data_IF_343183247510
#
_entry.id   IF_343183247510
#
_cell.length_a   1.000
_cell.length_b   1.000
_cell.length_c   1.000
_cell.angle_alpha   90.00
_cell.angle_beta   90.00
_cell.angle_gamma   90.00
#
_symmetry.space_group_name_H-M   'P 1'
#
loop_
_entity.id
_entity.type
_entity.pdbx_description
1 polymer ?
2 non-polymer ?
3 non-polymer ?
4 water ?
#
# COMPACT_ATOMS: atom_id res chain seq x y z
N UNK A 1 -18.97 -11.02 -5.45
CA UNK A 1 -19.28 -9.69 -4.86
C UNK A 1 -19.02 -9.54 -3.37
N UNK A 2 -19.01 -8.29 -2.97
CA UNK A 2 -18.86 -7.86 -1.62
C UNK A 2 -19.57 -8.73 -0.59
N UNK A 3 -18.85 -9.06 0.46
CA UNK A 3 -19.48 -9.47 1.70
C UNK A 3 -20.36 -8.35 2.24
N UNK A 4 -21.39 -8.76 2.97
CA UNK A 4 -22.15 -7.84 3.80
C UNK A 4 -21.80 -8.19 5.24
N UNK A 5 -21.33 -7.21 6.01
CA UNK A 5 -20.91 -7.49 7.40
C UNK A 5 -21.99 -7.08 8.39
N UNK A 6 -22.22 -7.93 9.38
CA UNK A 6 -23.28 -7.74 10.38
C UNK A 6 -22.77 -7.92 11.79
N UNK A 7 -23.38 -7.19 12.70
CA UNK A 7 -23.07 -7.37 14.10
C UNK A 7 -23.32 -8.81 14.59
N UNK A 8 -22.28 -9.42 15.15
CA UNK A 8 -22.31 -10.76 15.76
C UNK A 8 -23.54 -11.04 16.65
N UNK A 9 -23.83 -10.11 17.56
CA UNK A 9 -24.94 -10.31 18.52
C UNK A 9 -26.31 -9.74 18.02
N UNK A 10 -26.30 -8.65 17.27
CA UNK A 10 -27.60 -8.13 16.81
C UNK A 10 -28.06 -8.43 15.37
N UNK A 11 -27.11 -8.63 14.45
CA UNK A 11 -27.44 -8.77 13.04
C UNK A 11 -27.57 -7.42 12.32
N UNK A 12 -27.31 -6.32 13.02
CA UNK A 12 -27.37 -4.99 12.42
C UNK A 12 -26.18 -4.83 11.47
N UNK A 13 -26.45 -4.23 10.31
CA UNK A 13 -25.42 -3.96 9.33
C UNK A 13 -24.25 -3.19 9.97
N UNK A 14 -23.05 -3.71 9.76
CA UNK A 14 -21.86 -2.99 10.12
C UNK A 14 -21.52 -1.98 9.02
N UNK A 15 -21.28 -0.71 9.35
CA UNK A 15 -20.90 0.23 8.28
C UNK A 15 -19.39 0.30 8.13
N UNK A 16 -18.84 -0.74 7.51
CA UNK A 16 -17.40 -0.90 7.35
C UNK A 16 -16.73 0.32 6.70
N UNK A 17 -17.20 0.74 5.53
CA UNK A 17 -16.57 1.89 4.84
C UNK A 17 -16.71 3.20 5.60
N UNK A 18 -17.78 3.32 6.37
CA UNK A 18 -18.02 4.54 7.10
C UNK A 18 -17.17 4.63 8.34
N UNK A 19 -16.87 3.47 8.95
CA UNK A 19 -16.29 3.39 10.28
C UNK A 19 -14.82 3.06 10.30
N UNK A 20 -14.37 2.21 9.39
CA UNK A 20 -12.94 1.90 9.26
C UNK A 20 -12.11 3.16 8.99
N UNK A 21 -10.86 3.22 9.53
CA UNK A 21 -9.90 4.29 9.18
C UNK A 21 -9.83 4.48 7.66
N UNK A 22 -9.53 5.70 7.19
CA UNK A 22 -9.38 5.90 5.73
C UNK A 22 -8.17 5.14 5.13
N UNK A 23 -7.08 5.05 5.90
CA UNK A 23 -5.84 4.43 5.44
C UNK A 23 -5.88 2.93 5.63
N UNK A 24 -5.06 2.20 4.86
CA UNK A 24 -4.85 0.76 5.10
C UNK A 24 -5.95 -0.12 4.53
N UNK A 25 -6.69 0.40 3.54
CA UNK A 25 -7.67 -0.42 2.86
C UNK A 25 -7.18 -0.86 1.48
N UNK A 26 -6.25 -0.11 0.93
CA UNK A 26 -5.87 -0.35 -0.47
C UNK A 26 -4.78 -1.43 -0.59
N UNK A 27 -4.99 -2.63 -0.04
CA UNK A 27 -3.95 -3.70 -0.13
C UNK A 27 -4.56 -4.92 -0.81
N UNK A 28 -3.73 -5.75 -1.47
CA UNK A 28 -4.36 -6.89 -2.07
C UNK A 28 -5.11 -7.75 -1.07
N UNK A 29 -4.60 -7.84 0.15
CA UNK A 29 -5.21 -8.72 1.13
C UNK A 29 -6.63 -8.20 1.53
N UNK A 30 -6.77 -6.91 1.66
CA UNK A 30 -8.03 -6.33 2.07
C UNK A 30 -9.05 -6.51 0.92
N UNK A 31 -8.57 -6.30 -0.32
CA UNK A 31 -9.46 -6.37 -1.45
C UNK A 31 -10.02 -7.76 -1.58
N UNK A 32 -9.18 -8.78 -1.38
CA UNK A 32 -9.71 -10.16 -1.42
C UNK A 32 -10.66 -10.43 -0.26
N UNK A 33 -10.27 -9.98 0.94
CA UNK A 33 -11.15 -10.18 2.12
C UNK A 33 -12.52 -9.51 1.94
N UNK A 34 -12.56 -8.28 1.41
CA UNK A 34 -13.86 -7.59 1.26
C UNK A 34 -14.82 -8.26 0.26
N UNK A 35 -14.23 -8.99 -0.68
CA UNK A 35 -14.93 -9.77 -1.69
C UNK A 35 -15.32 -11.18 -1.23
N UNK A 36 -14.38 -11.85 -0.57
CA UNK A 36 -14.41 -13.29 -0.28
C UNK A 36 -14.77 -13.64 1.18
N UNK A 37 -14.43 -12.77 2.13
CA UNK A 37 -14.53 -13.12 3.57
C UNK A 37 -13.38 -14.01 4.06
N UNK A 38 -12.44 -14.36 3.21
CA UNK A 38 -11.31 -15.17 3.64
C UNK A 38 -10.05 -14.26 3.80
N UNK A 39 -9.35 -14.41 4.93
CA UNK A 39 -8.22 -13.53 5.30
C UNK A 39 -6.97 -14.20 4.81
N UNK A 40 -6.33 -13.66 3.75
CA UNK A 40 -5.15 -14.30 3.12
C UNK A 40 -3.85 -14.18 3.89
N UNK A 41 -3.86 -13.48 5.02
CA UNK A 41 -2.69 -13.45 5.88
C UNK A 41 -2.61 -14.62 6.85
N UNK A 42 -3.66 -15.40 6.92
CA UNK A 42 -3.72 -16.52 7.88
C UNK A 42 -2.56 -17.48 7.60
N UNK A 43 -1.82 -17.79 8.66
CA UNK A 43 -0.66 -18.68 8.58
C UNK A 43 0.48 -18.22 7.65
N UNK A 44 0.51 -16.93 7.30
CA UNK A 44 1.67 -16.34 6.65
C UNK A 44 2.57 -15.85 7.77
N UNK A 45 3.67 -16.57 8.03
CA UNK A 45 4.54 -16.24 9.16
C UNK A 45 4.94 -14.77 9.17
N UNK A 46 5.07 -14.16 7.99
CA UNK A 46 5.60 -12.80 7.87
C UNK A 46 4.67 -11.75 8.49
N UNK A 47 3.38 -12.08 8.51
CA UNK A 47 2.34 -11.18 9.02
C UNK A 47 2.13 -11.25 10.53
N UNK A 48 2.72 -12.27 11.16
CA UNK A 48 2.47 -12.58 12.58
C UNK A 48 2.97 -11.62 13.63
N UNK A 49 4.27 -11.19 13.56
CA UNK A 49 4.72 -10.18 14.53
C UNK A 49 3.83 -8.93 14.59
N UNK A 50 3.45 -8.40 13.44
CA UNK A 50 2.55 -7.27 13.46
C UNK A 50 1.18 -7.60 14.09
N UNK A 51 0.61 -8.75 13.75
CA UNK A 51 -0.66 -9.17 14.39
C UNK A 51 -0.50 -9.25 15.87
N UNK A 52 0.63 -9.83 16.34
CA UNK A 52 0.90 -9.94 17.78
C UNK A 52 1.05 -8.60 18.47
N UNK A 53 1.76 -7.64 17.84
CA UNK A 53 1.89 -6.33 18.51
C UNK A 53 0.52 -5.62 18.71
N UNK A 54 -0.33 -5.68 17.69
CA UNK A 54 -1.69 -5.10 17.74
C UNK A 54 -2.48 -5.76 18.87
N UNK A 55 -2.43 -7.09 18.88
CA UNK A 55 -3.09 -7.92 19.91
C UNK A 55 -2.68 -7.59 21.34
N UNK A 56 -1.38 -7.46 21.51
CA UNK A 56 -0.85 -7.29 22.84
C UNK A 56 -1.31 -5.96 23.36
N UNK A 57 -1.25 -4.96 22.49
CA UNK A 57 -1.55 -3.61 22.95
C UNK A 57 -3.02 -3.39 23.26
N UNK A 58 -3.90 -4.01 22.50
CA UNK A 58 -5.30 -3.61 22.59
C UNK A 58 -6.24 -4.72 23.07
N UNK A 59 -5.78 -5.96 23.11
CA UNK A 59 -6.68 -7.07 23.40
C UNK A 59 -6.23 -7.93 24.58
N UNK A 60 -4.94 -7.99 24.86
CA UNK A 60 -4.44 -9.02 25.75
C UNK A 60 -4.74 -8.69 27.21
N UNK A 61 -5.00 -7.43 27.52
CA UNK A 61 -5.42 -7.05 28.88
C UNK A 61 -6.67 -7.79 29.28
N UNK A 62 -7.54 -8.06 28.32
CA UNK A 62 -8.74 -8.83 28.60
C UNK A 62 -8.68 -10.32 28.20
N UNK A 63 -8.02 -10.63 27.08
CA UNK A 63 -8.09 -11.97 26.48
C UNK A 63 -6.81 -12.78 26.78
N UNK A 64 -5.78 -12.10 27.32
CA UNK A 64 -4.56 -12.76 27.74
C UNK A 64 -3.49 -12.66 26.66
N UNK A 65 -2.22 -12.75 27.08
CA UNK A 65 -1.11 -12.42 26.20
C UNK A 65 -0.98 -13.49 25.16
N UNK A 66 -1.40 -14.71 25.45
CA UNK A 66 -1.48 -15.78 24.43
C UNK A 66 -2.91 -16.22 24.03
N UNK A 67 -3.92 -15.40 24.37
CA UNK A 67 -5.33 -15.75 24.08
C UNK A 67 -5.94 -16.74 25.09
N UNK A 68 -5.24 -16.96 26.21
CA UNK A 68 -5.67 -17.92 27.25
C UNK A 68 -6.96 -17.55 27.99
N UNK A 69 -7.27 -16.26 28.06
CA UNK A 69 -8.49 -15.77 28.69
C UNK A 69 -8.02 -15.03 29.92
N UNK A 70 -8.71 -13.95 30.27
CA UNK A 70 -8.55 -13.18 31.53
C UNK A 70 -9.93 -12.66 31.89
N UNK A 71 -10.13 -11.34 31.90
CA UNK A 71 -11.50 -10.84 32.11
C UNK A 71 -12.44 -11.43 31.03
N UNK A 72 -11.90 -11.52 29.82
CA UNK A 72 -12.65 -12.00 28.64
C UNK A 72 -12.20 -13.41 28.32
N UNK A 73 -13.00 -14.11 27.51
CA UNK A 73 -12.76 -15.50 27.19
C UNK A 73 -11.41 -15.83 26.52
N UNK A 74 -11.03 -17.09 26.61
CA UNK A 74 -9.88 -17.64 25.83
C UNK A 74 -10.18 -17.61 24.33
N UNK A 75 -9.20 -17.26 23.51
CA UNK A 75 -9.43 -17.17 22.09
C UNK A 75 -8.58 -18.24 21.44
N UNK A 76 -7.92 -19.05 22.25
CA UNK A 76 -6.90 -19.95 21.74
C UNK A 76 -7.40 -21.41 21.79
N UNK A 77 -8.70 -21.59 21.99
CA UNK A 77 -9.25 -22.95 22.08
C UNK A 77 -10.33 -23.22 21.04
N UNK A 78 -10.92 -24.42 21.07
CA UNK A 78 -11.82 -24.86 20.02
C UNK A 78 -13.17 -24.38 20.27
N UNK A 79 -13.40 -23.90 21.49
CA UNK A 79 -14.72 -23.45 21.84
C UNK A 79 -15.04 -21.98 21.58
N UNK A 80 -16.17 -21.68 20.93
CA UNK A 80 -16.56 -20.29 20.65
C UNK A 80 -17.97 -19.98 21.15
N UNK A 81 -18.09 -18.89 21.90
CA UNK A 81 -19.42 -18.38 22.28
C UNK A 81 -20.29 -18.13 21.07
N UNK A 82 -19.72 -17.53 20.03
CA UNK A 82 -20.40 -17.24 18.79
C UNK A 82 -19.69 -18.10 17.76
N UNK A 83 -20.31 -19.22 17.36
CA UNK A 83 -19.56 -20.17 16.49
C UNK A 83 -19.17 -19.72 15.06
N UNK A 84 -19.82 -18.71 14.49
CA UNK A 84 -19.33 -18.11 13.24
C UNK A 84 -17.93 -17.47 13.38
N UNK A 85 -17.40 -17.44 14.60
CA UNK A 85 -16.02 -17.00 14.84
C UNK A 85 -14.96 -18.04 14.40
N UNK A 86 -15.41 -19.25 14.01
CA UNK A 86 -14.56 -20.24 13.33
C UNK A 86 -14.32 -19.87 11.84
N UNK A 87 -15.04 -18.87 11.33
CA UNK A 87 -14.77 -18.30 10.00
C UNK A 87 -14.09 -16.95 10.20
N UNK A 88 -13.23 -16.56 9.25
CA UNK A 88 -12.58 -15.24 9.32
C UNK A 88 -13.61 -14.15 9.22
N UNK A 89 -14.67 -14.38 8.45
CA UNK A 89 -15.71 -13.37 8.30
C UNK A 89 -16.38 -13.05 9.63
N UNK A 90 -16.72 -14.09 10.39
CA UNK A 90 -17.35 -13.93 11.71
C UNK A 90 -16.46 -13.26 12.73
N UNK A 91 -15.20 -13.69 12.80
CA UNK A 91 -14.21 -13.11 13.67
C UNK A 91 -14.02 -11.61 13.37
N UNK A 92 -13.90 -11.29 12.08
CA UNK A 92 -13.81 -9.90 11.69
C UNK A 92 -15.02 -9.12 12.23
N UNK A 93 -16.22 -9.68 12.04
CA UNK A 93 -17.46 -8.98 12.41
C UNK A 93 -17.47 -8.79 13.94
N UNK A 94 -17.04 -9.80 14.70
CA UNK A 94 -17.02 -9.69 16.18
C UNK A 94 -16.05 -8.59 16.60
N UNK A 95 -14.85 -8.60 16.03
CA UNK A 95 -13.86 -7.57 16.32
C UNK A 95 -14.33 -6.21 15.86
N UNK A 96 -14.84 -6.14 14.62
CA UNK A 96 -15.20 -4.85 14.03
C UNK A 96 -16.35 -4.21 14.81
N UNK A 97 -17.43 -4.98 14.98
CA UNK A 97 -18.67 -4.42 15.54
C UNK A 97 -18.82 -4.67 17.02
N UNK A 98 -18.01 -5.56 17.59
CA UNK A 98 -18.07 -5.90 19.02
C UNK A 98 -19.06 -7.00 19.40
N UNK A 99 -19.21 -7.26 20.71
CA UNK A 99 -20.17 -8.24 21.21
C UNK A 99 -20.99 -7.69 22.40
N UNK A 100 -21.24 -8.48 23.44
CA UNK A 100 -21.91 -7.95 24.65
C UNK A 100 -20.90 -7.45 25.70
N UNK A 101 -21.40 -6.65 26.64
CA UNK A 101 -20.66 -6.22 27.81
C UNK A 101 -19.46 -5.40 27.45
N UNK A 102 -18.33 -5.78 27.99
CA UNK A 102 -17.10 -5.02 27.82
C UNK A 102 -16.42 -5.20 26.46
N UNK A 103 -16.85 -6.21 25.71
CA UNK A 103 -16.38 -6.35 24.32
C UNK A 103 -17.03 -5.29 23.40
N UNK A 104 -16.37 -4.15 23.27
CA UNK A 104 -16.87 -3.07 22.40
C UNK A 104 -16.43 -3.22 20.96
N UNK A 105 -16.86 -2.30 20.09
CA UNK A 105 -16.38 -2.34 18.70
C UNK A 105 -14.96 -1.78 18.54
N UNK A 106 -14.19 -2.35 17.61
CA UNK A 106 -12.80 -1.94 17.39
C UNK A 106 -12.63 -1.61 15.90
N UNK A 107 -13.74 -1.69 15.13
CA UNK A 107 -13.73 -1.34 13.73
C UNK A 107 -13.11 -0.01 13.43
N UNK A 108 -13.53 1.00 14.18
CA UNK A 108 -13.03 2.38 14.09
C UNK A 108 -11.53 2.51 14.41
N UNK A 109 -10.94 1.53 15.11
CA UNK A 109 -9.59 1.65 15.70
C UNK A 109 -8.46 1.15 14.81
N UNK A 110 -8.77 0.11 14.04
CA UNK A 110 -7.81 -0.69 13.28
C UNK A 110 -7.93 -0.40 11.78
N UNK A 111 -6.83 -0.08 11.09
CA UNK A 111 -6.88 -0.14 9.61
C UNK A 111 -7.18 -1.56 9.16
N UNK A 112 -7.95 -1.65 8.07
CA UNK A 112 -8.44 -2.93 7.59
C UNK A 112 -7.33 -3.94 7.39
N UNK A 113 -6.17 -3.47 6.89
CA UNK A 113 -5.03 -4.37 6.61
C UNK A 113 -4.47 -4.90 7.93
N UNK A 114 -4.45 -4.03 8.95
CA UNK A 114 -4.01 -4.42 10.27
C UNK A 114 -4.99 -5.35 10.95
N UNK A 115 -6.28 -5.10 10.76
CA UNK A 115 -7.31 -6.02 11.26
C UNK A 115 -7.02 -7.42 10.78
N UNK A 116 -6.58 -7.53 9.52
CA UNK A 116 -6.37 -8.87 8.94
C UNK A 116 -5.17 -9.59 9.51
N UNK A 117 -4.17 -8.83 9.95
CA UNK A 117 -2.97 -9.37 10.56
C UNK A 117 -3.26 -9.77 12.01
N UNK A 118 -4.08 -8.96 12.64
CA UNK A 118 -4.59 -9.31 13.99
C UNK A 118 -5.29 -10.68 13.94
N UNK A 119 -6.16 -10.86 12.97
CA UNK A 119 -6.93 -12.14 12.86
C UNK A 119 -5.91 -13.31 12.60
N UNK A 120 -4.92 -13.10 11.76
CA UNK A 120 -3.89 -14.14 11.51
C UNK A 120 -3.21 -14.53 12.79
N UNK A 121 -2.96 -13.54 13.65
CA UNK A 121 -2.33 -13.83 14.99
C UNK A 121 -3.25 -14.65 15.84
N UNK A 122 -4.54 -14.22 15.93
CA UNK A 122 -5.53 -14.99 16.68
C UNK A 122 -5.62 -16.45 16.22
N UNK A 123 -5.61 -16.68 14.91
CA UNK A 123 -5.59 -18.08 14.41
C UNK A 123 -4.32 -18.80 14.83
N UNK A 124 -3.20 -18.08 14.78
CA UNK A 124 -1.86 -18.71 15.07
C UNK A 124 -1.66 -19.24 16.51
N UNK A 125 -2.29 -18.57 17.47
CA UNK A 125 -2.21 -18.90 18.91
C UNK A 125 -3.10 -20.04 19.40
N UNK A 126 -3.94 -20.57 18.48
CA UNK A 126 -4.72 -21.80 18.67
C UNK A 126 -3.84 -22.94 19.14
N UNK A 127 -4.31 -23.65 20.15
CA UNK A 127 -3.53 -24.72 20.77
C UNK A 127 -4.35 -26.01 20.93
N UNK A 128 -5.62 -25.98 20.50
CA UNK A 128 -6.47 -27.18 20.42
C UNK A 128 -6.38 -27.79 19.02
N UNK A 129 -6.94 -28.99 18.84
CA UNK A 129 -6.89 -29.68 17.53
C UNK A 129 -7.63 -28.87 16.46
N UNK A 130 -7.05 -28.77 15.28
CA UNK A 130 -7.62 -28.01 14.17
C UNK A 130 -8.19 -28.82 12.98
N UNK A 131 -8.35 -30.13 13.14
CA UNK A 131 -8.89 -30.93 12.02
C UNK A 131 -10.28 -30.44 11.56
N UNK A 132 -11.05 -29.86 12.48
CA UNK A 132 -12.37 -29.36 12.15
C UNK A 132 -12.39 -27.85 11.89
N UNK A 133 -11.21 -27.21 11.85
CA UNK A 133 -11.11 -25.75 11.82
C UNK A 133 -11.70 -25.16 10.55
N UNK A 134 -12.77 -24.40 10.68
CA UNK A 134 -13.39 -23.73 9.52
C UNK A 134 -12.51 -22.66 8.85
N UNK A 135 -11.44 -22.21 9.54
CA UNK A 135 -10.59 -21.10 9.05
C UNK A 135 -9.27 -21.52 8.40
N UNK A 136 -9.00 -22.83 8.37
CA UNK A 136 -7.81 -23.35 7.67
C UNK A 136 -8.21 -24.16 6.47
N UNK A 137 -7.46 -24.04 5.38
CA UNK A 137 -7.61 -24.93 4.24
C UNK A 137 -7.11 -26.32 4.55
N UNK A 138 -7.37 -27.23 3.61
CA UNK A 138 -6.81 -28.57 3.63
C UNK A 138 -5.30 -28.62 3.86
N UNK A 139 -4.52 -27.77 3.23
CA UNK A 139 -3.05 -27.90 3.36
C UNK A 139 -2.58 -27.32 4.69
N UNK A 140 -3.29 -26.31 5.13
CA UNK A 140 -2.93 -25.64 6.35
C UNK A 140 -3.11 -26.51 7.59
N UNK A 141 -4.18 -27.29 7.60
CA UNK A 141 -4.54 -28.22 8.68
C UNK A 141 -3.42 -29.25 8.81
N UNK A 142 -2.92 -29.76 7.68
CA UNK A 142 -1.75 -30.65 7.61
C UNK A 142 -0.45 -30.10 8.22
N UNK A 143 -0.30 -28.78 8.25
CA UNK A 143 0.94 -28.12 8.72
C UNK A 143 0.84 -27.39 10.07
N UNK A 144 -0.39 -27.15 10.53
CA UNK A 144 -0.63 -26.40 11.75
C UNK A 144 -0.22 -27.15 13.01
N UNK A 145 0.58 -26.48 13.84
CA UNK A 145 1.01 -27.02 15.14
C UNK A 145 0.46 -26.16 16.28
N UNK A 146 0.05 -26.77 17.41
CA UNK A 146 -0.49 -26.00 18.52
C UNK A 146 0.53 -24.90 18.88
N UNK A 147 0.06 -23.68 19.22
CA UNK A 147 1.01 -22.57 19.48
C UNK A 147 1.78 -22.86 20.77
N UNK A 148 3.09 -22.67 20.74
CA UNK A 148 3.96 -22.78 21.91
C UNK A 148 4.68 -21.47 22.10
N UNK A 149 4.26 -20.70 23.11
CA UNK A 149 4.87 -19.37 23.41
C UNK A 149 6.40 -19.42 23.64
N UNK A 150 6.87 -20.53 24.21
CA UNK A 150 8.30 -20.75 24.47
C UNK A 150 9.12 -20.76 23.20
N UNK A 151 8.69 -21.56 22.22
CA UNK A 151 9.28 -21.59 20.89
C UNK A 151 9.16 -20.27 20.16
N UNK A 152 8.02 -19.60 20.29
CA UNK A 152 7.76 -18.30 19.72
C UNK A 152 8.74 -17.24 20.23
N UNK A 153 8.92 -17.23 21.55
CA UNK A 153 9.85 -16.29 22.20
C UNK A 153 11.32 -16.60 21.90
N UNK A 154 11.64 -17.88 21.70
CA UNK A 154 13.02 -18.31 21.43
C UNK A 154 13.46 -18.18 19.97
N UNK A 155 12.58 -18.55 19.04
CA UNK A 155 13.01 -18.71 17.64
C UNK A 155 11.91 -18.30 16.66
N UNK A 156 10.66 -18.46 17.07
CA UNK A 156 9.55 -18.29 16.18
C UNK A 156 9.42 -16.87 15.71
N UNK A 157 9.35 -15.95 16.66
CA UNK A 157 9.12 -14.54 16.37
C UNK A 157 10.27 -13.94 15.59
N UNK A 158 11.52 -14.25 15.98
CA UNK A 158 12.69 -13.79 15.23
C UNK A 158 12.60 -14.14 13.74
N UNK A 159 12.39 -15.41 13.42
CA UNK A 159 12.17 -15.90 12.03
C UNK A 159 10.96 -15.27 11.30
N UNK A 160 9.86 -15.11 12.02
CA UNK A 160 8.68 -14.46 11.42
C UNK A 160 9.05 -13.03 11.01
N UNK A 161 9.79 -12.36 11.89
CA UNK A 161 10.19 -10.97 11.64
C UNK A 161 11.05 -10.79 10.39
N UNK A 162 11.80 -11.82 10.01
CA UNK A 162 12.63 -11.75 8.80
C UNK A 162 11.88 -12.09 7.50
N UNK A 163 10.64 -12.53 7.62
CA UNK A 163 9.86 -12.91 6.47
C UNK A 163 8.94 -11.78 6.02
N UNK A 164 8.48 -11.89 4.78
CA UNK A 164 7.63 -10.88 4.18
C UNK A 164 6.20 -11.16 4.51
N UNK A 165 5.45 -10.12 4.79
CA UNK A 165 4.03 -10.27 4.91
C UNK A 165 3.48 -9.92 3.55
N UNK A 166 3.09 -10.95 2.82
CA UNK A 166 2.48 -10.80 1.49
C UNK A 166 1.56 -12.00 1.35
N UNK A 167 0.52 -11.87 0.54
CA UNK A 167 -0.39 -12.99 0.29
C UNK A 167 0.21 -13.93 -0.77
N UNK A 168 -0.42 -15.07 -0.99
CA UNK A 168 -0.01 -16.00 -2.06
C UNK A 168 -0.80 -15.68 -3.35
N UNK B 1 3.85 21.03 7.77
CA UNK B 1 4.86 20.02 7.38
C UNK B 1 4.65 19.74 5.91
N UNK B 2 3.53 19.09 5.62
CA UNK B 2 2.98 19.06 4.33
C UNK B 2 3.47 20.25 3.51
N UNK B 3 3.96 19.95 2.31
CA UNK B 3 4.14 20.98 1.31
C UNK B 3 2.74 21.37 0.85
N UNK B 4 2.57 22.61 0.47
CA UNK B 4 1.33 23.00 -0.16
C UNK B 4 1.63 23.03 -1.67
N UNK B 5 0.85 22.29 -2.45
CA UNK B 5 0.99 22.17 -3.92
C UNK B 5 0.09 23.16 -4.63
N UNK B 6 0.66 23.83 -5.65
CA UNK B 6 -0.03 24.94 -6.31
C UNK B 6 -0.17 24.72 -7.81
N UNK B 7 -1.30 25.16 -8.36
CA UNK B 7 -1.55 25.12 -9.78
C UNK B 7 -0.49 25.95 -10.55
N UNK B 8 0.08 25.33 -11.58
CA UNK B 8 1.14 25.93 -12.42
C UNK B 8 0.73 27.26 -13.11
N UNK B 9 -0.52 27.40 -13.46
CA UNK B 9 -0.89 28.59 -14.21
C UNK B 9 -1.60 29.62 -13.34
N UNK B 10 -2.21 29.18 -12.26
CA UNK B 10 -2.99 30.09 -11.46
C UNK B 10 -2.42 30.33 -10.04
N UNK B 11 -1.48 29.47 -9.60
CA UNK B 11 -0.91 29.58 -8.26
C UNK B 11 -1.86 29.30 -7.09
N UNK B 12 -3.09 28.89 -7.40
CA UNK B 12 -4.03 28.42 -6.39
C UNK B 12 -3.58 27.07 -5.84
N UNK B 13 -3.72 26.91 -4.52
CA UNK B 13 -3.51 25.64 -3.84
C UNK B 13 -4.31 24.49 -4.49
N UNK B 14 -3.63 23.38 -4.76
CA UNK B 14 -4.32 22.15 -5.26
C UNK B 14 -4.84 21.34 -4.08
N UNK B 15 -6.10 20.95 -4.20
CA UNK B 15 -6.76 20.04 -3.24
C UNK B 15 -6.39 18.61 -3.60
N UNK B 16 -5.13 18.27 -3.34
CA UNK B 16 -4.56 16.96 -3.57
C UNK B 16 -5.33 15.88 -2.79
N UNK B 17 -5.44 16.06 -1.46
CA UNK B 17 -6.12 15.06 -0.66
C UNK B 17 -7.58 14.85 -1.08
N UNK B 18 -8.22 15.87 -1.67
CA UNK B 18 -9.61 15.75 -2.09
C UNK B 18 -9.82 15.25 -3.53
N UNK B 19 -8.86 15.48 -4.41
CA UNK B 19 -9.06 15.19 -5.81
C UNK B 19 -8.43 13.88 -6.23
N UNK B 20 -7.36 13.46 -5.57
CA UNK B 20 -6.63 12.32 -6.09
C UNK B 20 -7.47 11.06 -5.88
N UNK B 21 -7.28 9.98 -6.67
CA UNK B 21 -8.09 8.79 -6.34
C UNK B 21 -7.90 8.37 -4.88
N UNK B 22 -8.91 7.71 -4.31
CA UNK B 22 -8.78 7.21 -2.95
C UNK B 22 -7.66 6.16 -2.76
N UNK B 23 -7.48 5.29 -3.77
CA UNK B 23 -6.43 4.28 -3.79
C UNK B 23 -5.07 4.83 -4.21
N UNK B 24 -4.01 4.10 -3.87
CA UNK B 24 -2.64 4.49 -4.17
C UNK B 24 -2.06 5.71 -3.47
N UNK B 25 -2.50 6.01 -2.25
CA UNK B 25 -1.93 7.11 -1.49
C UNK B 25 -1.15 6.73 -0.24
N UNK B 26 -1.06 5.43 0.04
CA UNK B 26 -0.69 5.01 1.40
C UNK B 26 0.75 4.62 1.57
N UNK B 27 1.55 4.80 0.53
CA UNK B 27 2.83 4.15 0.43
C UNK B 27 3.90 5.10 0.98
N UNK B 28 5.02 4.58 1.50
CA UNK B 28 6.02 5.49 2.10
C UNK B 28 6.51 6.54 1.12
N UNK B 29 6.61 6.17 -0.16
CA UNK B 29 7.02 7.12 -1.21
C UNK B 29 6.08 8.31 -1.27
N UNK B 30 4.78 8.05 -1.28
CA UNK B 30 3.76 9.11 -1.31
C UNK B 30 3.76 9.96 -0.01
N UNK B 31 3.93 9.32 1.14
CA UNK B 31 4.06 10.03 2.41
C UNK B 31 5.20 11.03 2.43
N UNK B 32 6.36 10.58 1.96
CA UNK B 32 7.53 11.43 1.90
C UNK B 32 7.39 12.54 0.88
N UNK B 33 6.80 12.23 -0.28
CA UNK B 33 6.53 13.26 -1.30
C UNK B 33 5.63 14.39 -0.79
N UNK B 34 4.53 14.02 -0.16
CA UNK B 34 3.66 15.00 0.45
C UNK B 34 4.39 15.93 1.43
N UNK B 35 5.37 15.35 2.09
CA UNK B 35 6.18 16.00 3.10
C UNK B 35 7.27 16.89 2.53
N UNK B 36 7.97 16.39 1.51
CA UNK B 36 9.18 17.11 1.11
C UNK B 36 9.20 17.55 -0.35
N UNK B 37 8.20 17.10 -1.14
CA UNK B 37 8.22 17.28 -2.59
C UNK B 37 9.35 16.48 -3.24
N UNK B 38 9.93 15.52 -2.55
CA UNK B 38 10.95 14.69 -3.16
C UNK B 38 10.34 13.34 -3.56
N UNK B 39 10.49 12.98 -4.84
CA UNK B 39 9.98 11.71 -5.40
C UNK B 39 11.07 10.65 -5.23
N UNK B 40 10.90 9.73 -4.27
CA UNK B 40 12.03 8.81 -4.08
C UNK B 40 12.05 7.66 -5.06
N UNK B 41 11.14 7.63 -6.04
CA UNK B 41 11.19 6.60 -7.09
C UNK B 41 12.15 7.01 -8.21
N UNK B 42 12.46 8.30 -8.29
CA UNK B 42 13.35 8.84 -9.27
C UNK B 42 14.66 8.03 -9.23
N UNK B 43 15.06 7.51 -10.39
CA UNK B 43 16.24 6.64 -10.56
C UNK B 43 16.29 5.32 -9.76
N UNK B 44 15.12 4.83 -9.32
CA UNK B 44 15.01 3.45 -8.84
C UNK B 44 14.62 2.63 -10.08
N UNK B 45 15.51 1.79 -10.57
CA UNK B 45 15.22 1.10 -11.86
C UNK B 45 13.91 0.32 -11.83
N UNK B 46 13.62 -0.37 -10.72
CA UNK B 46 12.42 -1.22 -10.61
C UNK B 46 11.11 -0.47 -10.73
N UNK B 47 11.15 0.85 -10.53
CA UNK B 47 9.96 1.70 -10.70
C UNK B 47 9.70 2.14 -12.12
N UNK B 48 10.70 1.97 -12.99
CA UNK B 48 10.62 2.55 -14.33
C UNK B 48 9.66 1.89 -15.29
N UNK B 49 9.51 0.55 -15.28
CA UNK B 49 8.58 -0.04 -16.25
C UNK B 49 7.14 0.42 -16.02
N UNK B 50 6.70 0.43 -14.78
CA UNK B 50 5.35 0.95 -14.49
C UNK B 50 5.21 2.41 -14.88
N UNK B 51 6.28 3.19 -14.70
CA UNK B 51 6.25 4.64 -15.05
C UNK B 51 6.13 4.81 -16.53
N UNK B 52 6.86 3.96 -17.28
CA UNK B 52 6.79 3.97 -18.75
C UNK B 52 5.38 3.66 -19.20
N UNK B 53 4.78 2.60 -18.63
CA UNK B 53 3.37 2.24 -18.91
C UNK B 53 2.35 3.36 -18.66
N UNK B 54 2.47 4.03 -17.51
CA UNK B 54 1.64 5.21 -17.28
C UNK B 54 1.88 6.32 -18.32
N UNK B 55 3.13 6.64 -18.59
CA UNK B 55 3.46 7.59 -19.64
C UNK B 55 2.85 7.22 -20.98
N UNK B 56 3.08 6.00 -21.47
CA UNK B 56 2.57 5.63 -22.80
C UNK B 56 1.08 5.68 -22.85
N UNK B 57 0.45 5.20 -21.79
CA UNK B 57 -1.04 5.25 -21.76
C UNK B 57 -1.71 6.61 -21.75
N UNK B 58 -1.24 7.51 -20.89
CA UNK B 58 -1.93 8.78 -20.59
C UNK B 58 -1.31 10.02 -21.21
N UNK B 59 -0.06 9.91 -21.67
CA UNK B 59 0.73 11.08 -22.06
C UNK B 59 1.29 11.06 -23.50
N UNK B 60 1.58 9.85 -23.99
CA UNK B 60 2.21 9.58 -25.28
C UNK B 60 1.58 10.27 -26.49
N UNK B 61 0.27 10.22 -26.51
CA UNK B 61 -0.48 10.70 -27.66
C UNK B 61 -0.18 12.15 -27.86
N UNK B 62 0.13 12.88 -26.79
CA UNK B 62 0.36 14.33 -26.93
C UNK B 62 1.82 14.75 -26.86
N UNK B 63 2.64 13.98 -26.15
CA UNK B 63 4.01 14.36 -25.87
C UNK B 63 5.05 13.49 -26.52
N UNK B 64 4.60 12.48 -27.26
CA UNK B 64 5.48 11.66 -28.08
C UNK B 64 5.75 10.33 -27.38
N UNK B 65 6.16 9.29 -28.14
CA UNK B 65 6.32 7.98 -27.51
C UNK B 65 7.49 8.01 -26.56
N UNK B 66 8.45 8.89 -26.81
CA UNK B 66 9.61 9.07 -25.89
C UNK B 66 9.77 10.50 -25.34
N UNK B 67 8.65 11.19 -25.23
CA UNK B 67 8.66 12.51 -24.65
C UNK B 67 9.14 13.56 -25.60
N UNK B 68 9.23 13.24 -26.90
CA UNK B 68 9.88 14.15 -27.87
C UNK B 68 9.06 15.40 -28.23
N UNK B 69 7.80 15.42 -27.83
CA UNK B 69 6.89 16.46 -28.23
C UNK B 69 6.10 15.95 -29.44
N UNK B 70 4.82 16.24 -29.44
CA UNK B 70 3.98 15.94 -30.58
C UNK B 70 3.01 17.11 -30.66
N UNK B 71 1.87 17.01 -30.00
CA UNK B 71 0.96 18.13 -29.86
C UNK B 71 1.41 19.03 -28.68
N UNK B 72 1.92 18.43 -27.62
CA UNK B 72 2.48 19.17 -26.52
C UNK B 72 3.97 19.21 -26.73
N UNK B 73 4.67 20.05 -25.94
CA UNK B 73 6.12 20.21 -25.93
C UNK B 73 6.82 18.94 -25.56
N UNK B 74 8.09 18.87 -25.94
CA UNK B 74 8.93 17.76 -25.59
C UNK B 74 9.08 17.77 -24.06
N UNK B 75 9.15 16.59 -23.48
CA UNK B 75 9.33 16.49 -22.03
C UNK B 75 10.68 15.91 -21.78
N UNK B 76 11.42 15.61 -22.85
CA UNK B 76 12.69 14.88 -22.77
C UNK B 76 13.94 15.75 -22.99
N UNK B 77 13.76 17.05 -22.93
CA UNK B 77 14.83 17.99 -23.19
C UNK B 77 15.10 18.88 -21.97
N UNK B 78 16.11 19.74 -22.08
CA UNK B 78 16.51 20.61 -20.97
C UNK B 78 15.68 21.87 -20.78
N UNK B 79 14.79 22.19 -21.72
CA UNK B 79 14.00 23.42 -21.67
C UNK B 79 12.57 23.21 -21.16
N UNK B 80 12.14 24.06 -20.23
CA UNK B 80 10.85 23.92 -19.60
C UNK B 80 10.11 25.23 -19.71
N UNK B 81 8.91 25.19 -20.26
CA UNK B 81 8.06 26.38 -20.34
C UNK B 81 7.76 26.92 -18.94
N UNK B 82 7.50 26.02 -18.02
CA UNK B 82 7.30 26.40 -16.63
C UNK B 82 8.54 25.95 -15.90
N UNK B 83 9.49 26.87 -15.62
CA UNK B 83 10.81 26.43 -15.09
C UNK B 83 10.76 25.62 -13.77
N UNK B 84 9.68 25.71 -13.03
CA UNK B 84 9.55 24.83 -11.83
C UNK B 84 9.45 23.34 -12.19
N UNK B 85 9.16 23.05 -13.46
CA UNK B 85 9.11 21.63 -13.88
C UNK B 85 10.43 20.92 -13.88
N UNK B 86 11.48 21.68 -13.64
CA UNK B 86 12.77 21.05 -13.31
C UNK B 86 12.82 20.41 -11.91
N UNK B 87 11.82 20.69 -11.07
CA UNK B 87 11.73 20.08 -9.74
C UNK B 87 10.62 19.07 -9.79
N UNK B 88 10.71 18.02 -8.97
CA UNK B 88 9.61 17.02 -9.01
C UNK B 88 8.32 17.56 -8.43
N UNK B 89 8.45 18.44 -7.46
CA UNK B 89 7.26 19.18 -6.98
C UNK B 89 6.59 19.98 -8.08
N UNK B 90 7.34 20.70 -8.89
CA UNK B 90 6.68 21.47 -9.95
C UNK B 90 6.12 20.56 -11.01
N UNK B 91 6.90 19.55 -11.42
CA UNK B 91 6.37 18.58 -12.36
C UNK B 91 5.01 18.03 -11.89
N UNK B 92 4.95 17.58 -10.63
CA UNK B 92 3.74 16.94 -10.07
C UNK B 92 2.54 17.89 -10.19
N UNK B 93 2.79 19.18 -9.90
CA UNK B 93 1.76 20.20 -9.87
C UNK B 93 1.16 20.44 -11.26
N UNK B 94 2.01 20.45 -12.27
CA UNK B 94 1.62 20.60 -13.68
C UNK B 94 0.81 19.38 -14.19
N UNK B 95 1.30 18.18 -13.90
CA UNK B 95 0.49 16.98 -14.21
C UNK B 95 -0.87 16.94 -13.42
N UNK B 96 -0.79 17.21 -12.12
CA UNK B 96 -1.94 17.16 -11.25
C UNK B 96 -3.00 18.18 -11.63
N UNK B 97 -2.57 19.43 -11.78
CA UNK B 97 -3.52 20.53 -11.86
C UNK B 97 -3.65 21.02 -13.29
N UNK B 98 -2.76 20.59 -14.18
CA UNK B 98 -2.83 20.98 -15.59
C UNK B 98 -2.18 22.34 -15.83
N UNK B 99 -2.21 22.78 -17.08
CA UNK B 99 -1.60 24.08 -17.43
C UNK B 99 -2.56 24.75 -18.41
N UNK B 100 -2.04 25.27 -19.53
CA UNK B 100 -2.90 25.96 -20.50
C UNK B 100 -3.43 25.05 -21.58
N UNK B 101 -4.50 25.52 -22.23
CA UNK B 101 -5.10 24.89 -23.40
C UNK B 101 -5.45 23.44 -23.20
N UNK B 102 -4.91 22.60 -24.06
CA UNK B 102 -5.14 21.16 -24.03
C UNK B 102 -4.50 20.42 -22.86
N UNK B 103 -3.62 21.06 -22.11
CA UNK B 103 -3.02 20.39 -20.98
C UNK B 103 -3.99 20.50 -19.82
N UNK B 104 -4.91 19.56 -19.72
CA UNK B 104 -5.78 19.49 -18.57
C UNK B 104 -5.10 18.84 -17.36
N UNK B 105 -5.82 18.83 -16.24
CA UNK B 105 -5.42 18.19 -15.00
C UNK B 105 -5.57 16.68 -15.08
N UNK B 106 -4.65 15.95 -14.46
CA UNK B 106 -4.80 14.50 -14.40
C UNK B 106 -4.82 14.02 -12.97
N UNK B 107 -4.92 14.96 -12.04
CA UNK B 107 -4.98 14.63 -10.61
C UNK B 107 -6.02 13.61 -10.20
N UNK B 108 -7.21 13.71 -10.80
CA UNK B 108 -8.35 12.83 -10.55
C UNK B 108 -8.18 11.44 -11.17
N UNK B 109 -7.35 11.33 -12.20
CA UNK B 109 -7.19 10.13 -13.08
C UNK B 109 -6.04 9.24 -12.73
N UNK B 110 -5.05 9.79 -12.02
CA UNK B 110 -3.89 9.01 -11.67
C UNK B 110 -3.72 8.89 -10.19
N UNK B 111 -3.51 7.66 -9.75
CA UNK B 111 -3.15 7.41 -8.36
C UNK B 111 -1.82 8.08 -7.99
N UNK B 112 -1.77 8.57 -6.77
CA UNK B 112 -0.64 9.33 -6.30
C UNK B 112 0.64 8.55 -6.46
N UNK B 113 0.63 7.27 -6.07
CA UNK B 113 1.82 6.40 -6.17
C UNK B 113 2.31 6.22 -7.62
N UNK B 114 1.35 6.02 -8.54
CA UNK B 114 1.62 5.89 -9.97
C UNK B 114 2.11 7.23 -10.55
N UNK B 115 1.63 8.34 -10.03
CA UNK B 115 2.08 9.68 -10.46
C UNK B 115 3.58 9.82 -10.21
N UNK B 116 4.03 9.33 -9.07
CA UNK B 116 5.43 9.38 -8.73
C UNK B 116 6.33 8.48 -9.60
N UNK B 117 5.81 7.34 -10.05
CA UNK B 117 6.54 6.49 -10.99
C UNK B 117 6.52 7.11 -12.39
N UNK B 118 5.42 7.75 -12.74
CA UNK B 118 5.34 8.55 -13.95
C UNK B 118 6.43 9.63 -14.02
N UNK B 119 6.64 10.37 -12.93
CA UNK B 119 7.68 11.37 -12.85
C UNK B 119 9.07 10.73 -12.97
N UNK B 120 9.28 9.56 -12.34
CA UNK B 120 10.54 8.82 -12.45
C UNK B 120 10.88 8.54 -13.92
N UNK B 121 9.85 8.23 -14.70
CA UNK B 121 10.02 7.86 -16.09
C UNK B 121 10.34 9.09 -16.91
N UNK B 122 9.57 10.14 -16.69
CA UNK B 122 9.86 11.41 -17.31
C UNK B 122 11.34 11.84 -17.06
N UNK B 123 11.81 11.73 -15.83
CA UNK B 123 13.22 12.09 -15.59
C UNK B 123 14.17 11.15 -16.33
N UNK B 124 13.79 9.89 -16.42
CA UNK B 124 14.67 8.88 -17.01
C UNK B 124 14.83 8.99 -18.55
N UNK B 125 13.82 9.49 -19.21
CA UNK B 125 13.86 9.66 -20.68
C UNK B 125 14.60 10.93 -21.20
N UNK B 126 15.12 11.72 -20.28
CA UNK B 126 15.98 12.85 -20.62
C UNK B 126 17.12 12.46 -21.52
N UNK B 127 17.29 13.26 -22.57
CA UNK B 127 18.34 13.10 -23.53
C UNK B 127 19.24 14.35 -23.75
N UNK B 128 18.85 15.54 -23.25
CA UNK B 128 19.77 16.69 -23.21
C UNK B 128 20.45 16.66 -21.82
N UNK B 129 21.70 17.06 -21.71
CA UNK B 129 22.32 17.39 -20.39
C UNK B 129 21.55 17.22 -19.07
N UNK B 130 22.35 17.08 -18.02
CA UNK B 130 21.89 17.24 -16.66
C UNK B 130 22.61 18.49 -16.06
N UNK B 131 22.80 19.51 -16.91
CA UNK B 131 23.72 20.63 -16.65
C UNK B 131 23.26 21.64 -15.60
N UNK B 132 21.95 21.77 -15.42
CA UNK B 132 21.41 22.68 -14.40
C UNK B 132 21.07 21.97 -13.08
N UNK B 133 21.49 20.70 -12.94
CA UNK B 133 21.11 19.87 -11.78
C UNK B 133 21.78 20.28 -10.46
N UNK B 134 21.01 20.85 -9.52
CA UNK B 134 21.60 21.55 -8.37
C UNK B 134 22.11 20.64 -7.24
N UNK B 135 22.02 19.33 -7.46
CA UNK B 135 22.53 18.31 -6.52
C UNK B 135 23.70 17.48 -7.10
N UNK B 136 24.13 17.79 -8.33
CA UNK B 136 25.21 17.04 -8.97
C UNK B 136 26.53 17.77 -9.10
N UNK B 137 27.62 17.03 -8.95
CA UNK B 137 28.96 17.54 -9.23
C UNK B 137 29.20 17.77 -10.74
N UNK B 138 30.20 18.58 -11.06
CA UNK B 138 30.65 18.79 -12.42
C UNK B 138 30.98 17.42 -13.05
N UNK B 139 31.44 16.47 -12.22
CA UNK B 139 31.73 15.09 -12.66
C UNK B 139 30.49 14.34 -13.11
N UNK B 140 29.45 14.41 -12.26
CA UNK B 140 28.20 13.71 -12.51
C UNK B 140 27.53 14.24 -13.76
N UNK B 141 27.63 15.55 -13.98
CA UNK B 141 27.05 16.20 -15.16
C UNK B 141 27.77 15.85 -16.47
N UNK B 142 29.09 15.72 -16.40
CA UNK B 142 29.93 15.46 -17.56
C UNK B 142 29.71 14.02 -18.07
N UNK B 143 29.46 13.10 -17.14
CA UNK B 143 29.21 11.69 -17.47
C UNK B 143 27.74 11.35 -17.73
N UNK B 144 26.92 12.39 -17.91
CA UNK B 144 25.54 12.28 -18.39
C UNK B 144 25.47 11.47 -19.70
N UNK B 145 24.42 10.67 -19.80
CA UNK B 145 24.16 9.78 -20.91
C UNK B 145 22.67 9.80 -21.23
N UNK B 146 22.31 10.25 -22.44
CA UNK B 146 20.90 10.36 -22.86
C UNK B 146 20.15 9.04 -22.87
N UNK B 147 18.83 9.12 -22.67
CA UNK B 147 17.95 7.97 -22.78
C UNK B 147 18.06 7.41 -24.17
N UNK B 148 18.18 6.09 -24.26
CA UNK B 148 18.20 5.41 -25.55
C UNK B 148 17.06 4.40 -25.55
N UNK B 149 16.00 4.70 -26.28
CA UNK B 149 14.84 3.79 -26.35
C UNK B 149 15.16 2.36 -26.84
N UNK B 150 16.05 2.24 -27.80
CA UNK B 150 16.35 0.92 -28.37
C UNK B 150 17.03 0.02 -27.34
N UNK B 151 17.89 0.61 -26.54
CA UNK B 151 18.55 -0.16 -25.49
C UNK B 151 17.59 -0.58 -24.37
N UNK B 152 16.75 0.34 -23.94
CA UNK B 152 15.70 0.04 -22.96
C UNK B 152 14.86 -1.19 -23.37
N UNK B 153 14.32 -1.14 -24.58
CA UNK B 153 13.36 -2.15 -25.06
C UNK B 153 14.09 -3.45 -25.29
N UNK B 154 15.33 -3.36 -25.75
CA UNK B 154 16.12 -4.58 -25.98
C UNK B 154 16.48 -5.30 -24.68
N UNK B 155 16.90 -4.55 -23.66
CA UNK B 155 17.56 -5.14 -22.49
C UNK B 155 17.21 -4.44 -21.15
N UNK B 156 17.11 -3.12 -21.18
CA UNK B 156 16.91 -2.35 -19.95
C UNK B 156 15.60 -2.64 -19.21
N UNK B 157 14.51 -2.78 -19.96
CA UNK B 157 13.21 -2.96 -19.34
C UNK B 157 13.18 -4.28 -18.60
N UNK B 158 13.59 -5.36 -19.28
CA UNK B 158 13.55 -6.69 -18.69
C UNK B 158 14.37 -6.71 -17.41
N UNK B 159 15.53 -6.08 -17.43
CA UNK B 159 16.35 -5.95 -16.24
C UNK B 159 15.62 -5.23 -15.12
N UNK B 160 15.04 -4.07 -15.45
CA UNK B 160 14.34 -3.24 -14.45
C UNK B 160 13.17 -4.01 -13.82
N UNK B 161 12.50 -4.80 -14.65
CA UNK B 161 11.34 -5.60 -14.19
C UNK B 161 11.74 -6.66 -13.14
N UNK B 162 12.94 -7.19 -13.25
CA UNK B 162 13.46 -8.09 -12.22
C UNK B 162 13.66 -7.39 -10.88
N UNK B 163 13.90 -6.09 -10.90
CA UNK B 163 14.11 -5.30 -9.69
C UNK B 163 12.80 -4.89 -8.98
N UNK B 164 12.92 -4.69 -7.67
CA UNK B 164 11.84 -4.15 -6.83
C UNK B 164 11.67 -2.64 -6.96
N UNK B 165 10.43 -2.16 -7.02
CA UNK B 165 10.18 -0.73 -6.87
C UNK B 165 10.05 -0.43 -5.38
N UNK B 166 11.17 -0.04 -4.78
CA UNK B 166 11.30 0.16 -3.35
C UNK B 166 11.95 1.52 -3.17
N UNK B 167 11.46 2.32 -2.22
CA UNK B 167 11.94 3.72 -2.08
C UNK B 167 13.34 3.87 -1.55
N UNK B 168 14.06 2.75 -1.43
CA UNK B 168 15.49 2.75 -1.17
C UNK B 168 15.81 3.34 0.20
#
# INVERSE_FOLDING_TARGET
>A
AQEVFRNTVTGEALDVEGQAPKEGRDTPAVKQFMQTGVDPYVEVAGCLPKGEEIYLESCSGCHGHIGEGKVGPGLNDSYWTYPKNTTDKGLFETIFGGANGMMGPHGQDLELDNMLKLIAWIRHIQKDDVADADWLSDEQKKNFKPFDIKAWEATGKAAAEKAQCKISGN
>B
AQEVFRNTVTGEALDVEGQAPKEGRDTPAVKQFMQTGVDPYVEVAGCLPKGEEIYLESCSGCHGHIGEGKVGPGLNDSYWTYPKNTTDKGLFETIFGGANGMMGPHGQDLELDNMLKLIAWIRHIQKDDVADADWLSDEQKKNFKPFDIKAWEATGKAAAEKAQCKISGN
#
